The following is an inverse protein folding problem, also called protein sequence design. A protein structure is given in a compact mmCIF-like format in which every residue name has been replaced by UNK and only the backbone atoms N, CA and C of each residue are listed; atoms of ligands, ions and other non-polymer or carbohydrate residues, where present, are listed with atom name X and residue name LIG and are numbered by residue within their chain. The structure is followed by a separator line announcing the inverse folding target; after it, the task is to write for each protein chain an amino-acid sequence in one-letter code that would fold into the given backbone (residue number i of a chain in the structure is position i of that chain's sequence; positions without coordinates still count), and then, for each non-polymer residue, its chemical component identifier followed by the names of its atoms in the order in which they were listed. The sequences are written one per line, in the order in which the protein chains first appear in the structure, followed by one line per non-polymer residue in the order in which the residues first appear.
data_IF_899578560471
#
_entry.id   IF_899578560471
#
_cell.length_a   1.000
_cell.length_b   1.000
_cell.length_c   1.000
_cell.angle_alpha   90.00
_cell.angle_beta   90.00
_cell.angle_gamma   90.00
#
_symmetry.space_group_name_H-M   'P 1'
#
loop_
_entity.id
_entity.type
_entity.pdbx_description
1 polymer ?
#
# COMPACT_ATOMS: atom_id res chain seq x y z
N UNK A 1 22.18 15.43 7.37
CA UNK A 1 21.68 15.21 6.20
C UNK A 1 20.58 16.37 6.25
N UNK A 2 20.12 16.26 5.14
CA UNK A 2 18.89 17.92 5.01
C UNK A 2 17.59 17.26 5.42
N UNK A 3 17.36 15.73 5.54
CA UNK A 3 16.29 15.75 6.74
C UNK A 3 16.24 14.02 7.21
N UNK A 4 15.24 14.14 8.64
CA UNK A 4 15.49 12.71 8.85
C UNK A 4 14.82 11.65 8.27
N UNK A 5 13.32 12.09 7.54
CA UNK A 5 12.85 11.39 7.27
C UNK A 5 12.56 11.79 5.50
N UNK A 6 12.51 11.07 4.84
CA UNK A 6 11.92 11.55 2.95
C UNK A 6 11.01 10.38 3.02
N UNK A 7 9.60 11.13 2.75
CA UNK A 7 8.31 10.43 1.80
C UNK A 7 8.55 10.78 0.11
N UNK A 8 8.61 9.62 -0.11
CA UNK A 8 8.31 9.18 -1.69
C UNK A 8 7.50 8.61 -2.15
N UNK A 9 6.92 8.85 -3.58
CA UNK A 9 5.42 7.83 -4.18
C UNK A 9 6.29 7.19 -5.39
N UNK A 10 5.62 6.36 -5.69
CA UNK A 10 5.95 5.98 -7.21
C UNK A 10 4.50 5.84 -8.13
N UNK A 11 4.04 6.18 -9.58
CA UNK A 11 3.04 5.99 -9.95
C UNK A 11 2.61 4.75 -10.38
N UNK A 12 1.05 4.97 -10.45
CA UNK A 12 0.29 3.73 -10.45
C UNK A 12 -0.12 2.66 -8.62
N UNK A 13 -0.20 1.82 -9.15
CA UNK A 13 -0.44 0.77 -7.94
C UNK A 13 0.56 0.00 -7.62
N UNK A 14 1.16 -0.52 -6.77
CA UNK A 14 2.55 -1.50 -6.05
C UNK A 14 2.60 -2.33 -7.23
N UNK A 15 2.18 -3.15 -7.93
CA UNK A 15 2.06 -3.84 -8.44
C UNK A 15 3.22 -3.36 -10.21
N UNK A 16 2.70 -2.39 -10.26
CA UNK A 16 4.10 -1.32 -11.41
C UNK A 16 4.94 -0.54 -10.48
N UNK A 17 4.28 0.72 -9.75
CA UNK A 17 5.17 1.80 -9.42
C UNK A 17 5.71 1.38 -8.32
N UNK A 18 5.82 0.53 -7.48
CA UNK A 18 6.15 0.22 -5.98
C UNK A 18 7.50 -0.90 -6.39
N UNK A 19 6.63 -1.84 -7.75
CA UNK A 19 8.03 -2.90 -8.33
C UNK A 19 9.22 -2.53 -8.79
N UNK A 20 8.60 -1.14 -9.78
CA UNK A 20 9.66 -0.60 -10.39
C UNK A 20 10.81 0.37 -9.40
N UNK A 21 9.84 1.02 -7.91
CA UNK A 21 10.94 1.47 -7.36
C UNK A 21 12.05 0.49 -6.47
N UNK A 22 11.25 -0.36 -6.15
CA UNK A 22 11.96 -1.73 -5.75
C UNK A 22 12.88 -2.05 -6.63
N UNK A 23 12.90 -2.73 -7.55
CA UNK A 23 13.42 -3.66 -8.43
C UNK A 23 14.78 -2.32 -9.45
N UNK A 24 14.49 -1.58 -9.86
CA UNK A 24 15.15 -0.41 -10.90
C UNK A 24 15.72 0.84 -10.21
N UNK A 25 15.10 1.45 -9.00
CA UNK A 25 15.42 3.04 -8.46
C UNK A 25 15.98 2.51 -7.47
N UNK A 26 15.85 1.67 -6.31
CA UNK A 26 16.44 0.91 -5.61
C UNK A 26 17.78 1.07 -5.52
N UNK A 27 18.15 -0.50 -6.31
CA UNK A 27 19.05 -0.86 -6.33
C UNK A 27 19.94 0.19 -7.41
N UNK A 28 19.47 1.00 -8.53
CA UNK A 28 20.35 1.87 -9.15
C UNK A 28 21.13 3.31 -8.66
N UNK A 29 20.26 3.65 -7.19
CA UNK A 29 20.57 4.51 -6.53
C UNK A 29 21.14 4.20 -5.37
N UNK A 30 21.64 2.72 -4.92
CA UNK A 30 21.71 2.25 -4.12
C UNK A 30 20.94 3.05 -2.41
N UNK A 31 20.02 2.95 -2.71
CA UNK A 31 19.07 3.36 -1.17
C UNK A 31 18.07 2.16 -1.09
N UNK A 32 17.21 2.44 0.10
CA UNK A 32 16.58 1.03 0.43
C UNK A 32 15.46 1.74 1.35
N UNK A 33 13.94 1.23 1.00
CA UNK A 33 13.39 1.76 1.84
C UNK A 33 13.09 1.32 3.30
N UNK A 34 12.69 2.05 4.27
CA UNK A 34 13.05 1.71 5.71
C UNK A 34 11.04 1.06 6.22
N UNK A 35 10.19 1.50 5.36
CA UNK A 35 8.62 1.27 5.58
C UNK A 35 8.23 1.50 3.93
N UNK A 36 6.89 0.53 3.67
CA UNK A 36 6.06 1.18 2.61
C UNK A 36 4.84 1.40 3.04
N UNK A 37 4.04 2.30 2.80
CA UNK A 37 2.84 2.37 2.67
C UNK A 37 1.90 2.27 1.89
N UNK A 38 1.05 1.60 1.97
CA UNK A 38 -0.09 1.35 0.63
C UNK A 38 -1.22 1.99 1.04
N UNK A 39 -1.61 2.48 0.51
CA UNK A 39 -2.43 3.62 0.28
C UNK A 39 -3.74 2.93 -0.22
N UNK A 40 -5.15 2.75 0.11
CA UNK A 40 -6.55 2.54 -0.32
C UNK A 40 -7.73 3.40 0.01
N UNK A 41 -8.54 3.18 -0.06
CA UNK A 41 -9.84 4.24 -0.42
C UNK A 41 -11.08 3.00 -0.64
N UNK A 42 -11.90 2.82 0.37
CA UNK A 42 -13.29 2.45 0.51
C UNK A 42 -14.23 2.34 -0.87
N UNK A 43 -14.26 3.34 -1.42
CA UNK A 43 -14.59 3.34 -2.90
C UNK A 43 -13.39 2.89 -4.33
N UNK A 44 -12.34 2.86 -4.40
CA UNK A 44 -11.67 2.06 -4.75
C UNK A 44 -11.54 0.70 -4.79
N UNK A 45 -12.00 0.01 -3.35
CA UNK A 45 -12.11 -1.32 -3.17
C UNK A 45 -13.63 -1.62 -3.40
N UNK A 46 -14.20 -0.98 -3.18
CA UNK A 46 -15.93 -1.24 -4.07
C UNK A 46 -16.08 -1.13 -5.52
N UNK A 47 -15.09 -0.53 -6.04
CA UNK A 47 -14.65 -0.86 -7.54
C UNK A 47 -14.36 -2.24 -7.99
N UNK A 48 -12.97 -2.23 -7.27
CA UNK A 48 -12.63 -3.97 -7.36
C UNK A 48 -13.76 -4.76 -7.18
N UNK A 49 -14.70 -4.81 -6.15
CA UNK A 49 -15.53 -5.78 -5.88
C UNK A 49 -16.83 -5.66 -6.98
N UNK A 50 -16.97 -4.78 -7.86
CA UNK A 50 -17.37 -4.62 -9.03
C UNK A 50 -18.42 -3.60 -8.95
N UNK A 51 -18.67 -2.71 -8.31
CA UNK A 51 -19.41 -0.96 -8.04
C UNK A 51 -19.06 -0.63 -9.46
N UNK A 52 -19.64 0.40 -9.94
CA UNK A 52 -19.37 1.13 -11.19
C UNK A 52 -18.62 2.54 -10.71
N UNK A 53 -18.24 2.97 -11.08
CA UNK A 53 -17.45 4.62 -10.88
C UNK A 53 -19.02 5.45 -10.41
N UNK A 54 -19.66 5.40 -11.23
CA UNK A 54 -21.20 6.57 -10.84
C UNK A 54 -22.07 5.82 -9.87
N UNK A 55 -21.70 4.78 -8.80
CA UNK A 55 -22.43 4.29 -8.10
C UNK A 55 -21.35 4.15 -6.47
N UNK A 56 -20.15 4.85 -5.90
CA UNK A 56 -19.67 4.51 -5.65
C UNK A 56 -20.40 5.37 -4.12
N UNK A 57 -20.50 6.15 -4.18
CA UNK A 57 -21.26 6.66 -2.77
C UNK A 57 -22.30 6.20 -1.92
N UNK A 58 -22.99 5.21 -2.59
CA UNK A 58 -23.95 4.04 -1.21
C UNK A 58 -22.91 3.15 -0.91
N UNK A 59 -23.53 3.02 0.70
CA UNK A 59 -22.81 2.32 1.18
C UNK A 59 -23.10 0.54 0.57
N UNK A 60 -21.88 0.35 0.60
CA UNK A 60 -22.07 -1.51 -0.15
C UNK A 60 -20.79 -2.64 0.63
N UNK A 61 -21.23 -2.48 1.77
CA UNK A 61 -20.08 -3.98 2.28
C UNK A 61 -19.82 -5.53 1.56
N UNK A 62 -21.28 -5.96 0.94
CA UNK A 62 -20.85 -6.78 0.51
C UNK A 62 -19.57 -6.56 -0.83
N UNK A 63 -19.48 -5.45 -1.55
CA UNK A 63 -18.65 -5.02 -3.00
C UNK A 63 -17.47 -4.97 -2.16
N UNK A 64 -17.59 -4.15 -1.34
CA UNK A 64 -16.41 -4.08 -0.14
C UNK A 64 -15.54 -5.12 0.13
N UNK A 65 -16.31 -6.10 0.42
CA UNK A 65 -15.60 -7.26 0.89
C UNK A 65 -14.91 -8.36 -0.25
N UNK A 66 -15.89 -8.16 -1.24
CA UNK A 66 -14.79 -8.46 -2.68
C UNK A 66 -13.90 -7.99 -3.16
N UNK A 67 -14.00 -6.26 -2.97
CA UNK A 67 -12.63 -5.76 -2.94
C UNK A 67 -11.23 -5.99 -2.28
N UNK A 68 -11.57 -6.22 -1.34
CA UNK A 68 -10.58 -6.24 0.07
C UNK A 68 -9.47 -7.40 -0.72
N UNK A 69 -9.78 -7.99 -1.49
CA UNK A 69 -8.53 -9.07 -2.15
C UNK A 69 -7.45 -8.53 -2.78
N UNK A 70 -7.75 -7.31 -3.53
CA UNK A 70 -6.76 -6.82 -4.32
C UNK A 70 -5.97 -5.72 -3.18
N UNK A 71 -6.45 -5.56 -2.11
CA UNK A 71 -5.38 -4.67 -1.31
C UNK A 71 -4.50 -5.75 -0.66
N UNK A 72 -4.82 -7.04 -0.39
CA UNK A 72 -4.31 -7.99 0.13
C UNK A 72 -3.10 -7.96 -0.34
N UNK A 73 -3.63 -8.51 -1.89
CA UNK A 73 -2.57 -9.12 -2.62
C UNK A 73 -1.24 -7.86 -2.69
N UNK A 74 -1.96 -6.50 -3.25
CA UNK A 74 -0.59 -5.86 -2.95
C UNK A 74 0.17 -5.44 -1.80
N UNK A 75 -0.23 -5.87 -0.59
CA UNK A 75 0.45 -6.31 0.92
C UNK A 75 1.46 -7.45 0.96
N UNK A 76 0.89 -8.82 0.05
CA UNK A 76 1.52 -9.90 -0.23
C UNK A 76 2.62 -9.17 -1.18
N UNK A 77 2.66 -8.90 -1.70
CA UNK A 77 3.73 -8.58 -2.99
C UNK A 77 4.65 -7.50 -2.39
N UNK A 78 4.22 -7.16 -1.83
CA UNK A 78 5.29 -5.77 -0.87
C UNK A 78 6.13 -6.61 0.15
N UNK A 79 5.47 -7.67 0.70
CA UNK A 79 6.16 -8.52 1.82
C UNK A 79 7.47 -9.20 1.20
N UNK A 80 7.19 -9.54 -0.63
CA UNK A 80 8.71 -9.69 -0.90
C UNK A 80 9.27 -9.08 -1.42
N UNK A 81 9.52 -7.89 -0.65
CA UNK A 81 10.72 -7.23 -1.17
C UNK A 81 11.50 -6.66 0.41
N UNK A 82 10.89 -7.07 1.52
CA UNK A 82 11.54 -7.34 3.18
C UNK A 82 10.91 -6.05 3.93
N UNK A 83 11.29 -5.02 3.48
CA UNK A 83 10.19 -3.61 4.28
C UNK A 83 8.71 -3.73 5.05
N UNK A 84 8.66 -3.13 6.26
CA UNK A 84 7.30 -3.12 6.71
C UNK A 84 6.63 -2.53 6.01
N UNK A 85 4.86 -2.94 6.18
CA UNK A 85 4.06 -2.21 5.10
C UNK A 85 3.35 -1.58 5.86
N UNK A 86 2.48 -0.66 5.46
CA UNK A 86 1.50 -0.01 6.95
C UNK A 86 0.54 0.35 5.96
N UNK A 87 -0.97 0.00 6.04
CA UNK A 87 -1.92 0.20 5.16
C UNK A 87 -2.40 2.09 5.73
N UNK A 88 -3.01 2.99 4.73
CA UNK A 88 -3.42 4.00 4.81
C UNK A 88 -5.12 3.76 4.50
N UNK A 89 -5.52 4.05 5.00
CA UNK A 89 -7.10 4.09 4.65
C UNK A 89 -7.31 5.38 4.43
N UNK A 90 -7.53 5.86 3.18
CA UNK A 90 -7.79 7.44 2.48
C UNK A 90 -9.12 7.70 3.01
N UNK A 91 -9.83 7.98 3.89
CA UNK A 91 -11.66 8.50 3.95
C UNK A 91 -11.83 9.44 3.19
N UNK A 92 -13.01 9.37 2.61
CA UNK A 92 -13.54 10.22 1.96
C UNK A 92 -14.73 10.95 2.50
N UNK A 93 -15.47 11.96 2.27
CA UNK A 93 -17.15 12.28 3.26
C UNK A 93 -17.93 11.58 2.34
N UNK A 94 -17.48 10.73 1.94
CA UNK A 94 -19.42 9.91 1.47
C UNK A 94 -18.70 8.28 2.27
N UNK A 95 -17.25 7.78 3.10
CA UNK A 95 -17.62 6.80 3.49
C UNK A 95 -17.97 6.44 4.48
N UNK A 96 -18.94 5.48 5.22
CA UNK A 96 -19.44 5.43 6.16
C UNK A 96 -18.34 5.48 6.79
N UNK A 97 -18.55 4.80 8.72
CA UNK A 97 -18.20 4.87 9.73
C UNK A 97 -18.12 2.89 9.34
N UNK A 98 -19.10 2.74 8.96
CA UNK A 98 -19.04 1.27 8.94
C UNK A 98 -18.15 0.34 7.84
N UNK A 99 -18.26 1.31 6.51
CA UNK A 99 -17.10 0.61 5.72
C UNK A 99 -15.73 1.09 6.22
N UNK A 100 -15.68 2.03 6.60
CA UNK A 100 -14.34 2.38 7.16
C UNK A 100 -13.85 1.09 8.50
N UNK A 101 -14.84 1.14 9.61
CA UNK A 101 -14.43 -0.23 10.52
C UNK A 101 -14.21 -1.76 9.97
N UNK A 102 -15.23 -1.85 8.86
CA UNK A 102 -15.01 -3.52 8.37
C UNK A 102 -13.57 -3.24 7.67
N UNK A 103 -13.08 -2.27 6.43
CA UNK A 103 -11.84 -2.25 5.99
C UNK A 103 -10.42 -2.50 7.44
N UNK A 104 -10.74 -1.57 8.25
CA UNK A 104 -10.34 -1.50 9.24
C UNK A 104 -9.86 -3.19 10.36
N UNK A 105 -11.36 -3.74 10.41
CA UNK A 105 -10.95 -4.90 11.18
C UNK A 105 -10.28 -6.13 9.77
N UNK A 106 -10.86 -6.01 8.75
CA UNK A 106 -10.09 -6.98 8.04
C UNK A 106 -8.57 -7.20 7.69
N UNK A 107 -7.90 -5.90 7.93
CA UNK A 107 -6.11 -5.37 7.86
C UNK A 107 -6.11 -5.71 9.43
N UNK A 108 -6.64 -5.76 10.73
CA UNK A 108 -5.95 -6.29 11.37
C UNK A 108 -6.22 -7.82 11.69
N UNK A 109 -7.37 -8.38 11.13
CA UNK A 109 -7.37 -9.71 11.17
C UNK A 109 -6.03 -9.95 10.44
N UNK A 110 -5.64 -9.63 9.33
CA UNK A 110 -4.29 -10.00 8.65
C UNK A 110 -2.77 -9.74 9.51
N UNK A 111 -3.36 -8.98 10.47
CA UNK A 111 -1.71 -8.59 11.40
C UNK A 111 -1.07 -7.58 10.63
N UNK A 112 -2.16 -6.67 9.98
CA UNK A 112 -1.28 -5.30 9.06
C UNK A 112 -1.60 -4.51 10.21
N UNK A 113 -0.61 -3.39 10.16
CA UNK A 113 -0.39 -2.24 10.83
C UNK A 113 -1.31 -1.57 9.85
N UNK A 114 -2.47 -0.49 10.22
CA UNK A 114 -3.42 0.37 9.62
C UNK A 114 -3.92 1.58 10.62
N UNK A 115 -3.96 2.35 9.55
CA UNK A 115 -4.51 3.76 10.24
C UNK A 115 -5.55 4.59 8.94
N UNK A 116 -6.66 5.37 9.83
CA UNK A 116 -7.70 5.90 8.91
C UNK A 116 -6.55 7.62 8.76
N UNK A 117 -6.60 8.08 7.60
CA UNK A 117 -5.77 9.47 7.25
C UNK A 117 -7.47 10.16 7.10
N UNK A 118 -7.68 11.34 7.84
CA UNK A 118 -7.91 12.08 7.27
C UNK A 118 -7.42 13.40 6.75
N UNK A 119 -6.19 13.31 5.93
CA UNK A 119 -5.63 14.17 5.51
C UNK A 119 -5.93 15.08 4.84
N UNK A 120 -7.04 14.94 3.80
CA UNK A 120 -7.83 15.76 2.90
C UNK A 120 -8.37 16.66 3.30
N UNK A 121 -9.20 16.24 4.90
CA UNK A 121 -10.37 17.18 5.16
C UNK A 121 -9.31 18.10 6.15
N UNK A 122 -8.84 17.54 6.61
CA UNK A 122 -7.88 18.11 8.31
C UNK A 122 -6.64 18.50 8.08
N UNK A 123 -5.92 18.53 6.93
CA UNK A 123 -4.28 18.60 6.50
C UNK A 123 -3.25 17.93 7.46
N UNK A 124 -2.24 18.16 7.44
CA UNK A 124 -1.46 17.44 8.05
C UNK A 124 -1.67 16.20 9.70
N UNK A 125 -2.76 17.22 10.44
CA UNK A 125 -3.43 16.71 11.54
C UNK A 125 -3.85 15.52 11.32
N UNK A 126 -4.69 15.10 10.16
CA UNK A 126 -5.78 13.96 9.31
C UNK A 126 -4.39 12.72 9.52
N UNK A 127 -3.44 13.17 9.37
CA UNK A 127 -2.30 12.37 9.14
C UNK A 127 -1.42 11.62 10.83
N UNK A 128 -1.60 12.17 11.81
CA UNK A 128 -0.99 11.87 12.97
C UNK A 128 -0.78 10.41 13.31
N UNK A 129 -1.62 9.78 13.60
CA UNK A 129 -1.83 7.89 13.28
C UNK A 129 -1.28 7.46 12.19
N UNK A 130 -1.33 7.93 11.30
CA UNK A 130 -0.67 7.22 10.31
C UNK A 130 1.28 7.63 10.54
N UNK A 131 1.69 9.02 10.31
CA UNK A 131 2.58 9.55 10.61
C UNK A 131 3.13 8.28 11.79
N UNK A 132 2.56 8.32 13.40
CA UNK A 132 2.64 7.09 14.16
C UNK A 132 3.25 5.84 13.90
N UNK A 133 2.35 5.04 12.94
CA UNK A 133 3.10 3.96 12.84
C UNK A 133 3.55 3.55 12.03
N UNK A 134 3.98 4.54 10.66
CA UNK A 134 4.90 4.81 9.45
C UNK A 134 6.39 5.37 10.33
N UNK A 135 6.66 5.82 11.57
CA UNK A 135 7.42 6.07 12.52
C UNK A 135 8.13 4.75 13.31
N UNK A 136 7.07 4.04 13.35
CA UNK A 136 7.37 2.60 14.20
C UNK A 136 7.65 1.48 13.58
N UNK A 137 7.11 1.54 12.17
CA UNK A 137 7.71 0.23 11.30
C UNK A 137 9.19 1.01 11.20
N UNK A 138 9.16 2.09 10.50
CA UNK A 138 10.37 2.39 9.99
C UNK A 138 11.84 1.89 11.13
N UNK A 139 11.40 2.36 12.15
CA UNK A 139 12.47 2.22 13.67
C UNK A 139 12.60 0.36 13.08
N UNK A 140 12.13 -0.62 12.51
CA UNK A 140 12.69 -1.49 12.58
C UNK A 140 12.34 -2.39 10.95
N UNK A 141 13.43 -1.61 10.08
CA UNK A 141 13.08 -1.82 8.70
C UNK A 141 12.84 -3.18 8.03
N UNK A 142 13.44 -4.01 8.74
CA UNK A 142 13.64 -5.25 8.15
C UNK A 142 15.21 -5.13 6.74
N UNK A 143 15.37 -6.77 6.39
CA UNK A 143 16.00 -6.41 5.21
C UNK A 143 15.65 -6.39 4.02
N UNK A 144 15.60 -5.37 3.24
CA UNK A 144 15.53 -4.76 1.55
C UNK A 144 16.15 -6.19 0.71
N UNK A 145 15.04 -6.32 0.08
CA UNK A 145 15.81 -7.06 -1.15
C UNK A 145 15.10 -6.77 -2.40
N UNK A 146 15.43 -6.31 -3.89
CA UNK A 146 15.12 -6.72 -5.01
C UNK A 146 14.30 -8.38 -4.89
N UNK A 147 13.38 -8.49 -6.12
CA UNK A 147 12.61 -9.59 -6.66
C UNK A 147 13.68 -10.19 -6.93
N UNK A 148 14.71 -9.64 -8.15
CA UNK A 148 15.48 -10.73 -8.73
C UNK A 148 16.48 -9.36 -8.80
N UNK A 149 18.22 -10.17 -9.31
CA UNK A 149 19.28 -9.82 -9.84
C UNK A 149 19.48 -8.81 -10.71
N UNK A 150 19.44 -7.83 -10.97
CA UNK A 150 19.71 -6.62 -12.16
C UNK A 150 21.14 -7.98 -13.13
N UNK A 151 21.70 -8.43 -12.48
CA UNK A 151 22.53 -9.19 -13.92
C UNK A 151 21.84 -10.18 -14.66
N UNK A 152 20.38 -11.18 -14.20
CA UNK A 152 19.70 -12.35 -14.93
C UNK A 152 18.71 -11.81 -16.32
N UNK A 153 19.47 -13.12 -16.92
CA UNK A 153 18.63 -12.39 -18.28
C UNK A 153 16.91 -12.01 -18.20
N UNK A 154 16.86 -10.93 -19.39
CA UNK A 154 15.55 -10.16 -19.34
C UNK A 154 14.61 -10.84 -18.99
N UNK A 155 14.44 -12.39 -19.76
CA UNK A 155 13.18 -13.23 -20.08
C UNK A 155 13.11 -13.71 -18.41
N UNK A 156 13.92 -14.13 -17.58
CA UNK A 156 13.75 -14.49 -16.46
C UNK A 156 13.26 -13.52 -15.15
N UNK A 157 13.79 -12.36 -15.53
CA UNK A 157 13.53 -10.89 -14.92
C UNK A 157 11.88 -10.97 -15.10
N UNK A 158 11.55 -10.65 -16.09
CA UNK A 158 9.82 -10.99 -16.50
C UNK A 158 9.15 -12.15 -16.07
N UNK A 159 9.21 -13.11 -15.94
CA UNK A 159 9.00 -14.34 -15.63
C UNK A 159 8.57 -14.11 -14.23
N UNK A 160 9.77 -13.55 -13.68
CA UNK A 160 10.21 -13.46 -11.97
C UNK A 160 9.19 -12.46 -11.24
N UNK A 161 8.65 -11.54 -12.42
CA UNK A 161 7.57 -10.37 -11.65
C UNK A 161 6.25 -10.83 -12.44
N UNK A 162 6.19 -11.59 -13.12
CA UNK A 162 4.76 -11.64 -13.89
C UNK A 162 4.35 -12.99 -12.92
N UNK A 163 5.08 -14.24 -12.59
CA UNK A 163 5.07 -15.14 -11.24
C UNK A 163 4.41 -14.31 -9.77
N UNK A 164 5.36 -13.64 -9.15
CA UNK A 164 5.02 -13.48 -8.07
C UNK A 164 4.18 -12.03 -7.98
N UNK A 165 4.22 -10.99 -8.27
CA UNK A 165 3.80 -10.14 -8.71
C UNK A 165 2.50 -9.58 -9.21
N UNK A 166 2.17 -10.59 -10.46
CA UNK A 166 0.53 -10.49 -10.79
C UNK A 166 0.05 -12.04 -10.57
#
# INVERSE_FOLDING_TARGET
GLADYVVTEAGFGSDLGAEKFMDIVCPAAGVRPDATVIVATVRALKMHGGVPKTDLSKEDIPALGRGVPNLLKHCENMRLYGPPIVICINRFSSDTQTEVDYLLSRCKEQGLPVAVSDVWEKGGAGGLDLARIVLDAASNPGEFHPLYNPGKPVKEKIECIATNIY
#
